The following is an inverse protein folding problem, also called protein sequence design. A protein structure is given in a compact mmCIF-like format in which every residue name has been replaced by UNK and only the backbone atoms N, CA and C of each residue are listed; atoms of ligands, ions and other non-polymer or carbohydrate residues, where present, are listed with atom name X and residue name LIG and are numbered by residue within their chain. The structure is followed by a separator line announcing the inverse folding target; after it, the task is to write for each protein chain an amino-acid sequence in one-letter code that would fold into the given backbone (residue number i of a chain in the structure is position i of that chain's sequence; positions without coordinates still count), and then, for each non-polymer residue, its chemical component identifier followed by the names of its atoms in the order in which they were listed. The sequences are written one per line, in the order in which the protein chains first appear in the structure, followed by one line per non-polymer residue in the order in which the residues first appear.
data_IF_797380566834
#
_entry.id   IF_797380566834
#
_cell.length_a   1.000
_cell.length_b   1.000
_cell.length_c   1.000
_cell.angle_alpha   90.00
_cell.angle_beta   90.00
_cell.angle_gamma   90.00
#
_symmetry.space_group_name_H-M   'P 1'
#
loop_
_entity.id
_entity.type
_entity.pdbx_description
1 polymer ?
#
# COMPACT_ATOMS: atom_id res chain seq x y z
N UNK A 1 -1.74 4.64 -105.49
CA UNK A 1 -0.86 4.48 -103.91
C UNK A 1 -0.98 4.86 -102.81
N UNK A 2 -2.14 5.51 -103.10
CA UNK A 2 -2.94 6.37 -101.68
C UNK A 2 -3.83 5.49 -100.85
N UNK A 3 -4.59 4.51 -101.45
CA UNK A 3 -5.56 3.57 -100.36
C UNK A 3 -4.80 2.25 -100.13
N UNK A 4 -3.63 2.30 -99.86
CA UNK A 4 -2.29 1.01 -99.52
C UNK A 4 -1.87 1.93 -98.10
N UNK A 5 -1.74 3.44 -98.49
CA UNK A 5 -0.98 3.76 -97.39
C UNK A 5 -2.41 4.23 -96.13
N UNK A 6 -3.52 4.32 -96.49
CA UNK A 6 -4.59 4.66 -95.55
C UNK A 6 -4.81 3.69 -94.99
N UNK A 7 -4.67 2.37 -95.52
CA UNK A 7 -5.18 1.07 -94.76
C UNK A 7 -4.17 0.88 -94.02
N UNK A 8 -2.74 1.07 -94.00
CA UNK A 8 -1.98 0.76 -93.35
C UNK A 8 -2.14 1.92 -92.07
N UNK A 9 -2.09 3.00 -92.39
CA UNK A 9 -2.19 3.53 -91.31
C UNK A 9 -3.42 3.84 -90.22
N UNK A 10 -4.32 3.66 -90.85
CA UNK A 10 -5.92 2.69 -90.24
C UNK A 10 -5.50 1.76 -88.85
N UNK A 11 -4.88 0.81 -89.55
CA UNK A 11 -4.57 -0.57 -89.03
C UNK A 11 -3.18 -0.03 -87.47
N UNK A 12 -2.37 0.96 -88.41
CA UNK A 12 -1.32 1.99 -86.98
C UNK A 12 -1.87 2.55 -85.80
N UNK A 13 -2.90 3.32 -85.99
CA UNK A 13 -3.98 3.79 -85.71
C UNK A 13 -4.60 3.23 -84.17
N UNK A 14 -5.74 2.07 -84.95
CA UNK A 14 -6.32 0.82 -84.59
C UNK A 14 -5.30 0.17 -83.66
N UNK A 15 -4.27 -0.29 -83.20
CA UNK A 15 -3.18 -1.16 -82.67
C UNK A 15 -2.71 -0.13 -81.87
N UNK A 16 -2.70 1.40 -82.06
CA UNK A 16 -1.83 2.06 -80.89
C UNK A 16 -3.35 2.79 -79.81
N UNK A 17 -4.67 2.44 -80.26
CA UNK A 17 -5.52 2.59 -79.54
C UNK A 17 -5.82 1.48 -78.53
N UNK A 18 -5.39 0.15 -78.80
CA UNK A 18 -5.55 -0.84 -77.99
C UNK A 18 -4.52 -1.32 -77.37
N UNK A 19 -3.29 -0.41 -77.61
CA UNK A 19 -1.90 -0.51 -76.45
C UNK A 19 -2.24 0.85 -75.37
N UNK A 20 -2.60 1.73 -75.81
CA UNK A 20 -3.15 2.49 -75.04
C UNK A 20 -3.52 2.29 -73.81
N UNK A 21 -5.05 1.29 -74.57
CA UNK A 21 -6.49 1.02 -73.56
C UNK A 21 -5.91 -0.38 -73.06
N UNK A 22 -4.97 -1.09 -73.23
CA UNK A 22 -3.96 -2.00 -72.21
C UNK A 22 -3.22 -1.24 -71.27
N UNK A 23 -2.46 -0.03 -71.88
CA UNK A 23 -1.43 0.21 -70.94
C UNK A 23 -2.49 1.14 -69.50
N UNK A 24 -3.39 1.61 -69.84
CA UNK A 24 -4.77 2.20 -69.09
C UNK A 24 -5.15 1.69 -68.18
N UNK A 25 -5.88 -0.07 -68.72
CA UNK A 25 -6.22 -0.53 -68.15
C UNK A 25 -4.86 -1.57 -66.80
N UNK A 26 -3.90 -1.62 -66.94
CA UNK A 26 -2.57 -1.88 -66.15
C UNK A 26 -2.36 -0.98 -65.48
N UNK A 27 -2.18 0.23 -65.62
CA UNK A 27 -1.92 1.52 -64.53
C UNK A 27 -2.76 2.04 -63.70
N UNK A 28 -4.53 1.60 -64.28
CA UNK A 28 -5.23 1.25 -62.54
C UNK A 28 -5.21 0.52 -61.80
N UNK A 29 -5.05 -0.63 -62.85
CA UNK A 29 -4.79 -1.68 -61.80
C UNK A 29 -3.90 -1.75 -60.60
N UNK A 30 -2.80 -1.48 -61.26
CA UNK A 30 -1.57 -0.76 -60.43
C UNK A 30 -2.05 0.12 -59.32
N UNK A 31 -2.57 1.48 -59.61
CA UNK A 31 -3.16 2.17 -58.82
C UNK A 31 -4.26 1.46 -57.76
N UNK A 32 -5.14 0.68 -57.91
CA UNK A 32 -5.55 0.46 -57.06
C UNK A 32 -5.29 -0.84 -56.32
N UNK A 33 -4.02 -1.73 -56.58
CA UNK A 33 -3.15 -2.02 -55.96
C UNK A 33 -2.41 -1.39 -54.82
N UNK A 34 -1.49 -0.67 -55.43
CA UNK A 34 -1.03 0.61 -54.60
C UNK A 34 -1.78 1.05 -53.45
N UNK A 35 -3.42 1.07 -53.62
CA UNK A 35 -4.30 2.01 -52.48
C UNK A 35 -4.02 0.71 -51.91
N UNK A 36 -4.61 -0.79 -51.89
CA UNK A 36 -5.00 -1.52 -50.89
C UNK A 36 -3.53 -2.17 -50.39
N UNK A 37 -2.34 -1.34 -50.74
CA UNK A 37 -1.41 -1.48 -49.62
C UNK A 37 -0.72 -0.78 -49.08
N UNK A 38 -0.99 0.40 -49.41
CA UNK A 38 -0.94 1.78 -48.71
C UNK A 38 -1.96 1.53 -47.03
N UNK A 39 -3.39 1.27 -47.80
CA UNK A 39 -4.34 0.96 -46.70
C UNK A 39 -3.78 -0.17 -45.60
N UNK A 40 -3.40 -0.62 -45.83
CA UNK A 40 -2.59 -2.18 -44.95
C UNK A 40 -1.75 -1.70 -44.45
N UNK A 41 -0.65 -1.25 -44.67
CA UNK A 41 0.31 -0.08 -44.19
C UNK A 41 0.11 0.80 -43.05
N UNK A 42 -1.58 1.52 -43.69
CA UNK A 42 -1.73 2.64 -42.34
C UNK A 42 -2.20 1.59 -41.13
N UNK A 43 -2.91 0.67 -41.57
CA UNK A 43 -3.49 -0.47 -40.37
C UNK A 43 -2.53 -0.83 -39.70
N UNK A 44 -1.26 -1.48 -40.23
CA UNK A 44 -0.12 -1.90 -39.68
C UNK A 44 0.44 -0.94 -38.99
N UNK A 45 0.54 0.59 -39.17
CA UNK A 45 0.67 1.60 -38.01
C UNK A 45 -0.02 1.61 -36.95
N UNK A 46 -1.75 1.50 -37.23
CA UNK A 46 -2.07 1.74 -36.31
C UNK A 46 -2.12 -0.01 -35.16
N UNK A 47 -1.83 -0.83 -35.66
CA UNK A 47 -1.26 -1.58 -34.43
C UNK A 47 -0.15 -1.55 -34.11
N UNK A 48 0.72 -0.63 -34.38
CA UNK A 48 2.02 -0.17 -33.57
C UNK A 48 1.52 0.58 -32.92
N UNK A 49 1.12 1.74 -33.15
CA UNK A 49 0.75 2.44 -32.08
C UNK A 49 0.00 2.19 -30.63
N UNK A 50 -0.99 1.05 -31.00
CA UNK A 50 -1.78 0.28 -30.15
C UNK A 50 -0.57 -0.14 -29.17
N UNK A 51 0.21 -0.90 -30.00
CA UNK A 51 1.10 -2.16 -29.33
C UNK A 51 1.97 -1.06 -28.67
N UNK A 52 2.60 -0.05 -29.19
CA UNK A 52 3.53 0.90 -28.35
C UNK A 52 2.36 1.67 -27.15
N UNK A 53 1.55 2.10 -27.00
CA UNK A 53 0.63 2.92 -26.26
C UNK A 53 0.67 1.58 -25.03
N UNK A 54 0.05 0.56 -25.22
CA UNK A 54 -0.07 -0.44 -24.13
C UNK A 54 1.33 -0.67 -23.66
N UNK A 55 2.50 -0.89 -23.88
CA UNK A 55 4.19 -1.17 -23.77
C UNK A 55 4.00 -0.13 -22.92
N UNK A 56 4.02 1.06 -23.29
CA UNK A 56 4.51 2.49 -22.10
C UNK A 56 3.57 2.76 -21.30
N UNK A 57 1.93 1.79 -20.93
CA UNK A 57 1.06 1.25 -19.99
C UNK A 57 1.88 0.52 -19.17
N UNK A 58 2.08 -0.48 -19.56
CA UNK A 58 2.52 -1.42 -18.88
C UNK A 58 3.95 -1.31 -17.98
N UNK A 59 4.67 -0.38 -18.48
CA UNK A 59 6.04 -0.46 -18.28
C UNK A 59 6.02 0.48 -17.22
N UNK A 60 4.72 1.61 -17.13
CA UNK A 60 4.70 2.44 -16.17
C UNK A 60 3.62 2.08 -15.01
N UNK A 61 3.46 1.11 -15.04
CA UNK A 61 2.46 0.56 -13.99
C UNK A 61 3.43 -0.54 -13.34
N UNK A 62 4.70 -1.11 -14.54
CA UNK A 62 5.67 -1.91 -13.43
C UNK A 62 6.34 -1.18 -12.70
N UNK A 63 6.76 0.05 -13.14
CA UNK A 63 7.74 0.71 -12.77
C UNK A 63 6.61 1.44 -11.24
N UNK A 64 5.61 1.73 -11.01
CA UNK A 64 4.39 1.77 -10.25
C UNK A 64 4.51 0.92 -8.85
N UNK A 65 4.25 0.09 -9.51
CA UNK A 65 4.18 -1.29 -8.63
C UNK A 65 5.63 -1.94 -7.94
N UNK A 66 7.11 -1.42 -8.30
CA UNK A 66 7.81 -1.94 -7.69
C UNK A 66 8.20 -0.68 -6.67
N UNK A 67 7.83 0.57 -6.83
CA UNK A 67 8.18 1.79 -6.28
C UNK A 67 7.62 1.45 -5.30
N UNK A 68 5.84 1.02 -5.15
CA UNK A 68 5.14 0.40 -3.77
C UNK A 68 5.10 -0.30 -3.39
N UNK A 69 6.14 -1.45 -3.80
CA UNK A 69 6.32 -2.81 -3.34
C UNK A 69 7.72 -2.22 -2.54
N UNK A 70 8.44 -1.37 -3.15
CA UNK A 70 9.67 -1.39 -2.00
C UNK A 70 8.96 -0.30 -0.89
N UNK A 71 7.83 0.65 -0.85
CA UNK A 71 7.76 1.44 0.29
C UNK A 71 6.65 0.76 1.49
N UNK A 72 6.05 -0.69 1.01
CA UNK A 72 5.47 -1.50 1.21
C UNK A 72 6.51 -2.11 2.17
N UNK A 73 7.37 -2.83 1.72
CA UNK A 73 8.78 -3.39 2.51
C UNK A 73 9.28 -2.69 3.82
N UNK A 74 9.80 -0.96 2.98
CA UNK A 74 10.23 -0.32 4.18
C UNK A 74 9.09 -0.06 5.49
N UNK A 75 8.11 -0.13 4.95
CA UNK A 75 7.23 0.38 6.32
C UNK A 75 6.82 -0.99 7.31
N UNK A 76 6.52 -2.17 6.18
CA UNK A 76 6.69 -3.33 7.28
C UNK A 76 7.85 -3.20 8.43
N UNK A 77 9.27 -2.87 7.84
CA UNK A 77 10.15 -3.15 8.55
C UNK A 77 10.34 -2.01 9.55
N UNK A 78 9.18 -0.92 9.79
CA UNK A 78 9.24 0.08 10.74
C UNK A 78 8.17 -0.33 11.70
N UNK A 79 6.97 -0.94 11.13
CA UNK A 79 5.64 -1.36 12.26
C UNK A 79 6.07 -2.51 12.65
N UNK A 80 7.41 -3.57 12.36
CA UNK A 80 7.90 -4.74 12.71
C UNK A 80 8.61 -4.09 13.97
N UNK A 81 10.02 -3.08 13.72
CA UNK A 81 10.53 -2.92 14.69
C UNK A 81 9.67 -1.76 16.01
N UNK A 82 8.48 -1.18 15.76
CA UNK A 82 7.49 -0.53 16.36
C UNK A 82 7.18 -1.58 17.47
N UNK A 83 6.63 -2.80 16.46
CA UNK A 83 5.86 -4.25 17.40
C UNK A 83 6.51 -4.72 17.95
N UNK A 84 8.00 -4.63 18.19
CA UNK A 84 9.33 -5.24 19.05
C UNK A 84 9.40 -4.37 20.15
N UNK A 85 9.22 -2.91 20.05
CA UNK A 85 9.52 -1.95 20.76
C UNK A 85 8.23 -2.19 21.93
N UNK A 86 7.21 -2.49 21.56
CA UNK A 86 5.59 -2.19 22.00
C UNK A 86 5.77 -3.74 23.15
N UNK A 87 6.16 -4.17 22.47
CA UNK A 87 6.15 -5.91 23.45
C UNK A 87 6.98 -5.49 24.78
N UNK A 88 8.18 -5.09 24.07
CA UNK A 88 9.41 -4.95 25.68
C UNK A 88 8.67 -3.68 26.51
N UNK A 89 8.12 -2.71 26.09
CA UNK A 89 7.80 -1.55 27.09
C UNK A 89 6.63 -2.11 27.96
N UNK A 90 5.79 -3.20 27.26
CA UNK A 90 4.60 -3.64 27.51
C UNK A 90 5.11 -4.90 29.19
N UNK A 91 5.96 -5.72 28.36
CA UNK A 91 6.71 -6.04 29.42
C UNK A 91 7.61 -5.77 30.55
N UNK A 92 7.97 -4.38 30.31
CA UNK A 92 8.82 -3.76 31.40
C UNK A 92 7.09 -3.38 32.34
N UNK A 93 6.53 -2.69 32.13
CA UNK A 93 4.82 -2.48 32.55
C UNK A 93 4.62 -3.33 33.28
N UNK A 94 4.53 -4.41 33.23
CA UNK A 94 3.84 -6.21 33.71
C UNK A 94 5.38 -6.08 34.82
N UNK A 95 6.37 -6.13 34.89
CA UNK A 95 7.32 -6.47 35.68
C UNK A 95 7.24 -4.79 36.78
N UNK A 96 6.84 -3.61 36.06
CA UNK A 96 6.54 -2.81 37.67
C UNK A 96 5.31 -3.00 37.99
N UNK A 97 4.32 -3.29 37.26
CA UNK A 97 3.04 -3.97 38.05
C UNK A 97 3.32 -4.88 39.55
N UNK A 98 4.09 -6.26 39.27
CA UNK A 98 4.18 -6.87 39.97
C UNK A 98 4.96 -6.53 41.45
N UNK A 99 6.12 -5.42 41.13
CA UNK A 99 6.93 -4.51 42.16
C UNK A 99 5.87 -3.80 42.65
N UNK A 100 4.86 -3.07 42.18
CA UNK A 100 4.03 -2.34 42.93
C UNK A 100 2.70 -3.38 43.71
N UNK A 101 2.59 -4.65 43.10
CA UNK A 101 1.64 -5.51 43.61
C UNK A 101 1.89 -6.02 45.16
N UNK A 102 3.24 -6.24 45.13
CA UNK A 102 4.52 -6.78 45.98
C UNK A 102 4.89 -5.62 47.28
N UNK A 103 4.45 -4.11 46.95
CA UNK A 103 4.93 -3.17 47.82
C UNK A 103 3.48 -2.93 48.54
N UNK A 104 2.38 -3.17 47.68
CA UNK A 104 0.94 -3.47 48.39
C UNK A 104 0.92 -3.89 49.03
N UNK A 105 0.94 -5.37 49.09
CA UNK A 105 1.01 -6.26 49.92
C UNK A 105 1.75 -5.93 51.79
N UNK A 106 3.34 -5.68 51.28
CA UNK A 106 4.06 -5.11 52.31
C UNK A 106 3.14 -4.53 53.19
N UNK A 107 2.59 -3.10 52.70
CA UNK A 107 1.95 -2.20 53.03
C UNK A 107 0.82 -2.90 53.99
N UNK A 108 0.32 -3.54 53.34
CA UNK A 108 -1.06 -4.11 53.94
C UNK A 108 -0.98 -4.86 55.11
N UNK A 109 0.68 -5.44 55.41
CA UNK A 109 0.51 -6.41 56.52
C UNK A 109 0.67 -5.65 57.41
N UNK A 110 1.82 -4.35 57.30
CA UNK A 110 2.12 -3.28 58.18
C UNK A 110 0.69 -2.19 58.95
N UNK A 111 -0.13 -2.40 57.80
CA UNK A 111 -1.46 -2.26 58.58
C UNK A 111 -2.00 -3.17 59.85
N UNK A 112 -2.17 -4.51 59.15
CA UNK A 112 -2.87 -4.78 60.57
C UNK A 112 -2.24 -4.81 61.43
N UNK A 113 -0.75 -5.04 61.60
CA UNK A 113 0.06 -4.95 62.80
C UNK A 113 -0.44 -3.55 63.54
N UNK A 114 -0.33 -2.74 62.76
CA UNK A 114 -0.57 -1.37 63.97
C UNK A 114 -2.03 -1.23 64.22
N UNK A 115 -2.95 -2.04 63.83
CA UNK A 115 -4.30 -2.39 63.77
C UNK A 115 -4.44 -2.71 65.26
N UNK A 116 -3.51 -3.87 65.15
CA UNK A 116 -3.58 -4.68 66.15
C UNK A 116 -3.11 -4.13 67.85
N UNK A 117 -1.49 -3.39 67.67
CA UNK A 117 -0.99 -2.63 68.25
C UNK A 117 -2.12 -1.41 68.66
N UNK A 118 -2.45 -1.19 67.95
CA UNK A 118 -3.75 -0.08 68.66
C UNK A 118 -5.14 -0.12 69.05
N UNK A 119 -5.37 -1.60 68.76
CA UNK A 119 -6.42 -2.14 69.64
C UNK A 119 -6.24 -2.63 70.80
N UNK A 120 -4.98 -3.34 71.07
CA UNK A 120 -4.35 -3.81 72.46
C UNK A 120 -3.56 -2.49 73.52
N UNK A 121 -3.48 -1.56 73.09
CA UNK A 121 -3.51 -0.03 73.85
C UNK A 121 -4.83 0.26 74.26
N UNK A 122 -5.70 0.80 73.20
CA UNK A 122 -7.07 0.88 73.41
C UNK A 122 -7.32 0.43 74.33
N UNK A 123 -7.64 -1.57 74.49
CA UNK A 123 -8.24 -2.25 75.61
C UNK A 123 -7.17 -1.71 77.13
N UNK A 124 -5.92 -1.60 76.95
CA UNK A 124 -4.78 -1.33 78.34
C UNK A 124 -5.50 0.19 78.92
N UNK A 125 -6.10 0.82 78.03
CA UNK A 125 -6.71 2.28 78.27
C UNK A 125 -7.93 1.90 79.16
N UNK A 126 -8.78 0.98 78.24
CA UNK A 126 -9.81 0.25 79.18
C UNK A 126 -9.76 -0.08 80.35
N UNK A 127 -8.81 -1.03 80.42
CA UNK A 127 -8.53 -1.39 82.00
C UNK A 127 -8.14 -0.47 83.06
N UNK A 128 -7.05 0.20 82.71
CA UNK A 128 -7.06 1.49 83.43
C UNK A 128 -8.02 2.32 84.03
N UNK A 129 -9.15 2.84 83.38
CA UNK A 129 -10.08 3.32 83.49
C UNK A 129 -11.25 2.22 84.51
N UNK A 130 -11.13 1.37 84.07
CA UNK A 130 -11.84 -0.17 85.24
C UNK A 130 -11.09 -0.07 86.59
N UNK A 131 -9.95 0.19 86.81
CA UNK A 131 -9.03 -0.30 87.38
C UNK A 131 -9.36 1.22 88.49
N UNK A 132 -9.20 2.63 87.77
CA UNK A 132 -9.45 3.99 88.54
C UNK A 132 -11.14 3.94 88.99
N UNK A 133 -11.85 3.36 88.41
CA UNK A 133 -13.71 3.65 88.99
C UNK A 133 -13.44 2.80 90.22
N UNK A 134 -12.57 1.68 90.04
CA UNK A 134 -12.40 0.39 91.64
C UNK A 134 -11.50 1.14 92.75
N UNK A 135 -10.75 2.09 92.78
CA UNK A 135 -9.78 2.71 93.23
C UNK A 135 -10.59 3.99 93.46
N UNK A 136 -11.47 4.60 92.79
CA UNK A 136 -12.50 5.40 93.33
C UNK A 136 -13.36 4.99 94.31
N UNK A 137 -13.93 3.69 94.03
CA UNK A 137 -15.00 2.95 95.12
C UNK A 137 -13.86 3.16 96.67
N UNK A 138 -12.64 2.61 96.48
CA UNK A 138 -12.12 2.60 97.44
C UNK A 138 -11.47 3.88 98.48
N UNK A 139 -12.15 5.15 97.95
CA UNK A 139 -11.78 6.38 98.64
C UNK A 139 -10.21 6.61 98.44
N UNK A 140 -9.81 6.24 97.12
CA UNK A 140 -8.31 6.87 96.93
C UNK A 140 -8.19 7.74 95.86
N UNK A 141 -9.24 9.35 95.37
CA UNK A 141 -9.19 9.92 94.59
C UNK A 141 -7.78 10.29 93.91
N UNK A 142 -6.81 10.70 94.25
CA UNK A 142 -5.57 11.12 93.28
C UNK A 142 -5.20 10.20 92.99
N UNK A 143 -5.20 8.56 93.26
CA UNK A 143 -4.85 7.22 92.38
C UNK A 143 -5.62 7.14 91.24
N UNK A 144 -6.80 7.22 91.78
CA UNK A 144 -8.46 7.16 90.60
C UNK A 144 -7.79 8.52 89.11
N UNK A 145 -7.70 9.89 89.39
CA UNK A 145 -7.07 10.55 88.80
C UNK A 145 -5.96 10.34 88.33
N UNK A 146 -4.90 9.76 88.55
CA UNK A 146 -3.83 9.88 88.25
C UNK A 146 -4.42 8.30 86.57
N UNK A 147 -4.88 7.41 87.26
CA UNK A 147 -5.28 6.27 86.35
C UNK A 147 -6.31 6.13 85.11
N UNK A 148 -7.31 7.59 85.75
CA UNK A 148 -7.90 8.35 84.24
C UNK A 148 -7.01 8.83 83.43
N UNK A 149 -6.29 9.31 84.09
CA UNK A 149 -5.02 10.73 83.25
C UNK A 149 -4.53 9.77 81.99
N UNK A 150 -3.83 8.46 82.36
CA UNK A 150 -3.34 7.61 82.24
C UNK A 150 -4.07 7.01 81.04
N UNK A 151 -5.69 6.62 81.29
CA UNK A 151 -6.18 5.73 80.63
C UNK A 151 -6.43 6.95 79.12
N UNK A 152 -6.72 7.94 79.19
CA UNK A 152 -7.18 9.21 78.39
C UNK A 152 -5.46 9.26 77.89
N UNK A 153 -4.72 9.41 78.06
CA UNK A 153 -3.56 9.64 77.40
C UNK A 153 -2.94 8.14 76.26
N UNK A 154 -3.61 7.15 77.29
CA UNK A 154 -3.07 5.91 76.04
C UNK A 154 -4.71 5.80 74.77
N UNK A 155 -5.64 6.13 75.20
CA UNK A 155 -6.44 6.30 74.33
C UNK A 155 -6.42 7.30 73.05
N UNK A 156 -5.94 8.99 73.49
CA UNK A 156 -5.49 9.18 72.61
C UNK A 156 -4.36 9.10 71.77
N UNK A 157 -3.33 7.74 72.16
CA UNK A 157 -2.29 7.18 71.13
C UNK A 157 -3.00 5.96 70.42
N UNK A 158 -3.78 5.33 71.05
CA UNK A 158 -4.70 4.07 70.52
C UNK A 158 -5.16 4.77 69.31
N UNK A 159 -6.16 5.92 69.29
CA UNK A 159 -7.00 6.37 68.51
C UNK A 159 -5.79 7.20 67.25
N UNK A 160 -4.64 7.52 67.75
CA UNK A 160 -3.62 8.03 66.29
C UNK A 160 -3.20 6.82 65.78
N UNK A 161 -2.87 5.60 66.37
CA UNK A 161 -1.97 4.46 65.43
C UNK A 161 -3.13 4.00 64.56
N UNK A 162 -4.45 3.74 65.52
CA UNK A 162 -5.83 3.41 64.59
C UNK A 162 -6.16 3.96 63.47
N UNK A 163 -5.89 5.43 63.41
CA UNK A 163 -6.10 6.53 62.35
C UNK A 163 -5.05 5.94 61.42
N UNK A 164 -3.61 6.14 61.51
CA UNK A 164 -2.45 6.00 60.87
C UNK A 164 -2.84 4.32 59.98
N UNK A 165 -3.13 3.55 60.73
CA UNK A 165 -3.69 2.20 60.24
C UNK A 165 -4.28 2.29 59.18
N UNK A 166 -5.58 3.07 59.79
CA UNK A 166 -6.11 3.72 58.50
C UNK A 166 -6.11 3.92 57.05
N UNK A 167 -5.03 5.03 57.30
CA UNK A 167 -4.52 5.85 56.37
C UNK A 167 -3.52 4.49 55.17
N UNK A 168 -2.99 4.10 55.87
CA UNK A 168 -2.13 3.46 55.48
C UNK A 168 -2.62 1.68 54.67
N UNK A 169 -3.73 1.95 55.66
CA UNK A 169 -4.78 0.94 54.47
C UNK A 169 -5.49 1.32 53.23
N UNK A 170 -5.83 2.44 53.49
CA UNK A 170 -5.98 3.10 51.77
C UNK A 170 -5.26 3.11 51.05
N UNK A 171 -3.86 3.61 51.48
CA UNK A 171 -2.20 3.72 50.43
C UNK A 171 -2.26 2.25 49.64
N UNK A 172 -2.19 0.88 50.41
CA UNK A 172 -2.08 -0.65 50.28
C UNK A 172 -2.88 -0.78 49.52
N UNK A 173 -4.78 -0.11 49.04
CA UNK A 173 -5.69 -0.35 48.16
C UNK A 173 -5.39 0.69 47.13
N UNK A 174 -4.53 2.03 47.22
CA UNK A 174 -4.44 2.74 45.97
C UNK A 174 -3.01 2.27 44.90
N UNK A 175 -2.19 1.80 45.99
CA UNK A 175 -1.12 0.92 45.40
C UNK A 175 -1.92 -0.45 44.71
N UNK A 176 -2.67 -1.41 45.03
CA UNK A 176 -3.22 -2.43 44.46
C UNK A 176 -3.75 -1.86 42.93
N UNK A 177 -4.75 -1.01 43.43
CA UNK A 177 -5.47 -0.51 42.04
C UNK A 177 -4.53 0.65 41.22
N UNK A 178 -3.11 0.47 41.46
CA UNK A 178 -2.20 1.49 40.63
C UNK A 178 -1.47 0.09 40.03
N UNK A 179 -1.20 -0.82 40.62
CA UNK A 179 -0.55 -2.12 39.76
C UNK A 179 -1.50 -2.81 39.01
N UNK A 180 -2.68 -3.18 39.23
CA UNK A 180 -3.84 -3.64 38.57
C UNK A 180 -3.69 -2.84 37.12
N UNK A 181 -3.85 -1.33 37.46
CA UNK A 181 -4.19 -0.52 36.35
C UNK A 181 -3.08 -0.75 35.07
N UNK A 182 -1.54 -1.01 35.64
CA UNK A 182 0.16 -0.49 35.23
C UNK A 182 -0.46 -2.23 34.45
N UNK A 183 -0.55 -3.08 34.99
CA UNK A 183 -0.56 -4.34 34.43
C UNK A 183 -1.53 -4.64 33.32
N UNK A 184 -2.46 -3.87 33.21
CA UNK A 184 -3.99 -3.61 32.12
C UNK A 184 -2.89 -3.10 30.83
N UNK A 185 -2.48 -1.75 31.47
CA UNK A 185 -1.44 -0.74 30.15
C UNK A 185 -0.90 -2.09 29.45
N UNK A 186 0.41 -2.54 30.24
CA UNK A 186 1.30 -3.39 30.08
C UNK A 186 0.82 -4.42 29.48
N UNK A 187 -0.59 -5.15 29.40
CA UNK A 187 -0.77 -6.35 28.71
C UNK A 187 -1.49 -5.60 27.12
N UNK A 188 -2.20 -4.41 27.33
CA UNK A 188 -2.41 -3.39 26.09
C UNK A 188 -1.43 -3.61 25.24
N UNK A 189 0.12 -3.21 25.60
CA UNK A 189 1.12 -2.53 25.02
C UNK A 189 1.66 -4.20 24.30
N UNK A 190 1.82 -5.17 24.54
CA UNK A 190 2.06 -6.28 24.50
C UNK A 190 1.53 -6.88 22.97
N UNK A 191 -0.38 -6.60 23.43
CA UNK A 191 -1.04 -7.03 22.11
C UNK A 191 -1.46 -6.44 21.43
N UNK A 192 -0.89 -4.82 21.33
CA UNK A 192 -0.58 -3.95 20.70
C UNK A 192 0.62 -4.75 19.41
N UNK A 193 1.55 -4.50 20.24
CA UNK A 193 3.02 -5.69 19.74
C UNK A 193 2.91 -6.12 18.89
N UNK A 194 1.79 -7.50 19.50
CA UNK A 194 1.50 -8.53 18.61
C UNK A 194 0.69 -8.15 17.46
N UNK A 195 -0.08 -6.99 16.91
CA UNK A 195 -0.87 -7.07 16.45
C UNK A 195 -0.16 -6.22 15.00
N UNK A 196 1.00 -4.82 15.70
CA UNK A 196 1.45 -4.54 14.98
C UNK A 196 2.90 -5.75 13.87
N UNK A 197 3.29 -6.73 14.91
CA UNK A 197 3.95 -7.87 13.95
C UNK A 197 3.00 -8.57 12.92
N UNK A 198 1.69 -8.89 13.27
CA UNK A 198 1.24 -9.56 12.46
C UNK A 198 0.90 -8.93 11.63
N UNK A 199 0.25 -7.44 11.32
CA UNK A 199 0.54 -6.17 10.41
C UNK A 199 1.65 -6.28 9.28
N UNK A 200 2.84 -6.78 10.04
CA UNK A 200 4.11 -6.11 9.50
C UNK A 200 4.25 -7.38 8.59
N UNK A 201 3.91 -8.18 9.11
CA UNK A 201 3.91 -9.46 8.21
C UNK A 201 3.09 -9.48 7.25
N UNK A 202 2.44 -9.58 6.87
CA UNK A 202 1.23 -9.18 6.06
C UNK A 202 1.53 -8.11 5.03
N UNK A 203 1.93 -7.03 5.39
CA UNK A 203 2.47 -6.04 4.88
C UNK A 203 3.98 -6.44 3.99
N UNK A 204 5.37 -7.26 4.12
CA UNK A 204 5.68 -7.74 3.86
C UNK A 204 5.64 -8.77 2.46
N UNK A 205 4.18 -9.52 3.05
CA UNK A 205 4.12 -10.23 2.14
C UNK A 205 3.24 -9.59 0.89
N UNK A 206 2.23 -8.33 0.67
CA UNK A 206 1.92 -7.81 -0.02
C UNK A 206 2.89 -6.65 -0.86
N UNK A 207 3.93 -6.77 -0.10
CA UNK A 207 5.21 -6.09 -1.44
C UNK A 207 6.13 -7.15 -1.69
N UNK A 208 5.99 -8.17 -1.27
CA UNK A 208 6.77 -9.44 -2.67
C UNK A 208 5.95 -9.92 -3.47
N UNK A 209 4.09 -9.37 -3.40
CA UNK A 209 3.37 -10.14 -4.82
C UNK A 209 3.19 -8.45 -5.33
N UNK A 210 3.86 -7.40 -4.81
CA UNK A 210 3.64 -6.40 -5.73
C UNK A 210 5.20 -6.15 -6.54
N UNK A 211 5.78 -6.78 -6.17
CA UNK A 211 7.16 -6.89 -6.63
C UNK A 211 6.66 -7.76 -7.98
N UNK A 212 6.74 -8.69 -7.68
CA UNK A 212 6.39 -10.10 -8.35
C UNK A 212 5.42 -9.85 -9.72
N UNK A 213 4.34 -9.00 -9.55
CA UNK A 213 3.38 -8.65 -10.28
C UNK A 213 3.74 -7.33 -11.01
N UNK A 214 4.74 -6.38 -10.49
CA UNK A 214 6.24 -5.19 -11.12
C UNK A 214 6.17 -6.25 -12.31
N UNK A 215 7.81 -7.55 -12.05
CA UNK A 215 8.21 -8.26 -13.42
C UNK A 215 7.37 -8.70 -14.12
N UNK A 216 6.04 -9.22 -14.15
CA UNK A 216 4.86 -9.56 -14.97
C UNK A 216 4.50 -8.40 -15.81
N UNK A 217 4.70 -7.25 -15.44
CA UNK A 217 3.93 -6.34 -15.69
C UNK A 217 5.37 -5.98 -17.13
N UNK A 218 6.49 -5.72 -16.46
CA UNK A 218 7.55 -5.47 -16.99
C UNK A 218 7.84 -6.30 -18.12
N UNK A 219 7.54 -7.68 -18.74
CA UNK A 219 8.04 -8.01 -19.05
C UNK A 219 6.96 -8.37 -20.26
N UNK A 220 5.83 -7.86 -20.01
CA UNK A 220 4.24 -7.79 -20.85
C UNK A 220 4.76 -6.68 -21.93
N UNK A 221 5.56 -5.49 -21.18
CA UNK A 221 5.86 -4.00 -21.60
C UNK A 221 6.75 -4.23 -22.76
N UNK A 222 7.68 -5.09 -22.50
CA UNK A 222 8.83 -5.33 -23.22
C UNK A 222 8.44 -5.98 -24.22
N UNK A 223 7.81 -7.00 -24.35
CA UNK A 223 7.22 -8.07 -25.20
C UNK A 223 6.09 -7.11 -26.30
N UNK A 224 5.14 -6.37 -25.74
CA UNK A 224 4.05 -5.14 -26.32
C UNK A 224 5.14 -4.14 -27.42
N UNK A 225 5.83 -3.58 -26.73
CA UNK A 225 7.43 -3.42 -27.82
C UNK A 225 7.89 -3.92 -28.86
N UNK A 226 8.12 -5.13 -28.13
CA UNK A 226 8.81 -5.59 -29.82
C UNK A 226 7.69 -6.05 -30.87
N UNK A 227 6.30 -6.54 -30.56
CA UNK A 227 5.27 -6.35 -31.52
C UNK A 227 5.21 -5.24 -32.36
N UNK A 228 5.35 -3.59 -31.61
CA UNK A 228 5.03 -2.35 -31.92
C UNK A 228 6.24 -2.29 -32.81
N UNK A 229 7.41 -2.84 -32.66
CA UNK A 229 8.39 -2.92 -33.53
C UNK A 229 8.44 -3.32 -34.80
N UNK A 230 8.00 -4.69 -34.76
CA UNK A 230 7.75 -5.72 -35.92
C UNK A 230 6.35 -4.93 -36.48
N UNK A 231 5.40 -4.43 -36.28
CA UNK A 231 4.55 -3.70 -37.25
C UNK A 231 4.84 -2.47 -37.32
N UNK A 232 5.62 -2.07 -37.09
CA UNK A 232 6.63 -0.78 -37.62
C UNK A 232 7.12 -0.84 -39.02
N UNK A 233 8.04 -1.98 -38.52
CA UNK A 233 8.79 -2.36 -39.88
C UNK A 233 7.73 -3.41 -40.91
N UNK A 234 6.90 -3.54 -40.65
CA UNK A 234 5.94 -4.26 -41.51
C UNK A 234 5.43 -2.93 -42.42
N UNK A 235 4.68 -2.56 -41.53
CA UNK A 235 4.52 -0.66 -42.29
C UNK A 235 5.17 -0.26 -43.28
N UNK A 236 6.47 0.00 -42.92
CA UNK A 236 7.62 0.34 -43.50
C UNK A 236 7.42 0.51 -44.76
N UNK A 237 7.69 -1.02 -44.59
CA UNK A 237 7.87 -2.65 -45.91
C UNK A 237 6.55 -2.09 -47.14
N UNK A 238 5.73 -2.31 -46.50
CA UNK A 238 3.82 -2.11 -47.60
C UNK A 238 4.26 -0.64 -47.89
N UNK A 239 4.24 0.43 -47.10
CA UNK A 239 4.29 2.05 -47.40
C UNK A 239 5.41 1.72 -48.83
N UNK A 240 6.82 1.68 -48.59
CA UNK A 240 7.64 1.38 -49.72
C UNK A 240 6.87 0.61 -50.69
N UNK A 241 6.63 -0.50 -50.79
CA UNK A 241 5.61 -1.42 -51.36
C UNK A 241 4.42 -0.81 -52.74
N UNK A 242 3.52 -0.14 -51.63
CA UNK A 242 2.70 0.53 -52.27
C UNK A 242 2.95 1.60 -52.74
N UNK A 243 4.23 2.45 -52.48
CA UNK A 243 4.48 3.99 -53.14
C UNK A 243 5.18 3.07 -54.49
N UNK A 244 5.78 2.04 -54.60
CA UNK A 244 5.92 1.69 -55.77
C UNK A 244 5.93 1.18 -57.14
N UNK A 245 3.62 0.60 -56.46
CA UNK A 245 2.97 0.54 -57.31
C UNK A 245 2.47 1.64 -57.80
N UNK A 246 2.77 2.75 -56.85
CA UNK A 246 1.73 3.79 -57.34
C UNK A 246 2.46 4.81 -58.58
N UNK A 247 3.77 4.34 -58.52
CA UNK A 247 4.65 5.23 -59.40
C UNK A 247 4.99 4.38 -60.77
N UNK A 248 4.76 2.90 -60.99
CA UNK A 248 4.25 2.63 -61.78
C UNK A 248 3.09 2.30 -62.63
N UNK A 249 2.02 2.37 -62.04
CA UNK A 249 0.71 2.75 -62.59
C UNK A 249 0.60 3.98 -62.85
N UNK A 250 1.14 5.06 -62.50
CA UNK A 250 1.42 6.23 -63.09
C UNK A 250 1.90 6.30 -64.22
N UNK A 251 3.55 5.85 -63.99
CA UNK A 251 4.06 5.99 -65.91
C UNK A 251 3.05 4.89 -66.91
N UNK A 252 2.53 4.01 -66.52
CA UNK A 252 2.08 3.23 -67.54
C UNK A 252 0.40 4.27 -67.72
N UNK A 253 -0.19 4.94 -66.55
CA UNK A 253 -1.03 5.94 -67.24
C UNK A 253 -0.57 6.83 -68.20
N UNK A 254 0.43 7.53 -67.42
CA UNK A 254 1.32 8.48 -68.63
C UNK A 254 1.37 8.30 -69.85
N UNK A 255 2.03 6.60 -70.01
CA UNK A 255 2.51 6.17 -71.43
C UNK A 255 1.03 6.16 -72.48
N UNK A 256 -0.20 5.83 -71.62
CA UNK A 256 -1.37 5.53 -71.91
C UNK A 256 -1.98 6.71 -72.58
N UNK A 257 -1.95 7.96 -72.30
CA UNK A 257 -2.14 8.65 -72.39
C UNK A 257 -1.69 9.27 -73.81
N UNK A 258 -0.19 9.34 -73.64
CA UNK A 258 0.95 9.71 -74.77
C UNK A 258 0.47 9.02 -76.39
N UNK A 259 0.27 7.53 -75.70
CA UNK A 259 -0.10 6.36 -77.28
C UNK A 259 -1.51 7.14 -77.88
N UNK A 260 -2.65 7.26 -76.92
CA UNK A 260 -3.45 7.97 -77.13
C UNK A 260 -3.56 9.13 -78.16
N UNK A 261 -2.63 10.62 -77.75
CA UNK A 261 -2.49 11.37 -78.45
C UNK A 261 -2.14 10.86 -79.51
N UNK A 262 -0.92 9.86 -79.74
CA UNK A 262 -0.37 9.57 -81.39
C UNK A 262 -1.32 8.85 -81.79
N UNK A 263 -2.16 8.38 -81.62
CA UNK A 263 -3.45 7.73 -82.11
C UNK A 263 -4.43 8.55 -82.86
N UNK A 264 -4.35 9.53 -81.79
CA UNK A 264 -5.52 10.36 -82.84
C UNK A 264 -4.69 11.35 -83.62
N UNK A 265 -3.34 11.87 -83.68
CA UNK A 265 -2.28 12.43 -84.51
C UNK A 265 -2.36 11.37 -85.81
N UNK A 266 -2.27 10.55 -85.87
CA UNK A 266 -2.56 9.37 -87.03
C UNK A 266 -3.73 9.52 -87.83
N UNK A 267 -4.78 9.89 -86.92
CA UNK A 267 -6.69 9.86 -87.85
C UNK A 267 -6.67 11.05 -88.23
N UNK A 268 -5.55 12.15 -87.47
CA UNK A 268 -5.81 14.21 -88.16
C UNK A 268 -5.21 14.22 -89.64
N UNK A 269 -4.12 13.10 -89.52
CA UNK A 269 -3.39 13.40 -91.01
C UNK A 269 -4.06 12.99 -92.38
N UNK A 270 -5.51 12.05 -91.81
CA UNK A 270 -5.89 11.48 -92.65
C UNK A 270 -6.93 12.25 -93.75
#
# INVERSE_FOLDING_TARGET
MTEKNEKTQKTESESTHELAAQAAQEGIAEMAQAAETLDAARDAVGVADIAEAAAVEDLTRAEDAAIVAQRVGQLSEVVAAAGIVDVAEGAELLAASDDIQALSAVVGLMTVEDLEIGLEIARTAGELWAVGDVVEIMEMPVLSAFLETRGESLQEVAVEIIMQAAATRALSQVLGATGDRVAELGAEEVAEGIVRGAAAEAMAERGEELAEASVGLAARGVAEMAVAGAAADVARDLAAEGVGQAVEGAAELGAAVTMEEVAQALEEED
#
